data_IF_100330513336
#
_entry.id   IF_100330513336
#
_cell.length_a   1.000
_cell.length_b   1.000
_cell.length_c   1.000
_cell.angle_alpha   90.00
_cell.angle_beta   90.00
_cell.angle_gamma   90.00
#
_symmetry.space_group_name_H-M   'P 1'
#
loop_
_entity.id
_entity.type
_entity.pdbx_description
1 polymer ?
#
# COMPACT_ATOMS: atom_id res chain seq x y z
N UNK A 1 -23.67 6.04 -45.23
CA UNK A 1 -23.36 6.09 -43.71
C UNK A 1 -22.44 7.39 -43.32
N UNK A 2 -23.13 8.51 -43.12
CA UNK A 2 -22.56 9.64 -42.64
C UNK A 2 -22.12 10.13 -41.62
N UNK A 3 -20.72 10.31 -41.43
CA UNK A 3 -20.06 10.51 -40.10
C UNK A 3 -19.48 12.02 -39.80
N UNK A 4 -20.69 12.66 -39.72
CA UNK A 4 -20.81 14.08 -38.97
C UNK A 4 -21.62 14.44 -37.60
N UNK A 5 -20.82 13.63 -36.59
CA UNK A 5 -21.49 14.61 -35.45
C UNK A 5 -20.88 15.60 -34.53
N UNK A 6 -21.14 16.96 -34.26
CA UNK A 6 -20.56 17.79 -33.78
C UNK A 6 -19.51 17.67 -32.53
N UNK A 7 -18.59 17.81 -32.35
CA UNK A 7 -18.22 18.13 -30.60
C UNK A 7 -18.46 19.43 -30.14
N UNK A 8 -20.00 18.78 -29.33
CA UNK A 8 -20.15 20.29 -28.21
C UNK A 8 -19.24 20.79 -26.94
N UNK A 9 -18.31 21.37 -27.26
CA UNK A 9 -17.43 22.11 -26.54
C UNK A 9 -18.39 22.73 -25.59
N UNK A 10 -18.62 21.60 -24.04
CA UNK A 10 -19.03 22.18 -23.14
C UNK A 10 -18.23 23.64 -22.70
N UNK A 11 -18.76 24.18 -22.01
CA UNK A 11 -18.53 25.82 -21.64
C UNK A 11 -17.61 25.46 -20.45
N UNK A 12 -16.53 26.17 -20.73
CA UNK A 12 -15.44 26.84 -19.33
C UNK A 12 -16.48 27.90 -18.32
N UNK A 13 -16.87 27.36 -17.42
CA UNK A 13 -17.06 28.13 -16.24
C UNK A 13 -16.65 28.98 -15.65
N UNK A 14 -16.78 30.41 -16.07
CA UNK A 14 -15.81 31.50 -15.58
C UNK A 14 -15.79 31.89 -14.38
N UNK A 15 -15.43 31.63 -13.42
CA UNK A 15 -14.90 31.17 -12.31
C UNK A 15 -14.70 32.58 -11.72
N UNK A 16 -15.03 33.45 -11.50
CA UNK A 16 -14.67 35.14 -11.22
C UNK A 16 -14.31 34.80 -9.69
N UNK A 17 -13.06 34.49 -9.11
CA UNK A 17 -12.29 34.58 -7.94
C UNK A 17 -13.34 36.04 -7.28
N UNK A 18 -13.47 35.71 -6.39
CA UNK A 18 -13.90 37.12 -5.60
C UNK A 18 -12.74 38.10 -4.51
N UNK A 19 -12.42 39.32 -5.06
CA UNK A 19 -11.41 39.78 -4.56
C UNK A 19 -10.98 39.88 -3.31
N UNK A 20 -9.76 39.62 -2.65
CA UNK A 20 -9.19 39.47 -1.59
C UNK A 20 -9.23 41.30 -0.93
N UNK A 21 -10.03 41.84 -1.47
CA UNK A 21 -10.32 43.18 -0.04
C UNK A 21 -11.32 43.14 0.67
N UNK A 22 -11.93 42.13 0.93
CA UNK A 22 -12.70 42.07 2.70
C UNK A 22 -12.27 41.34 3.33
N UNK A 23 -10.64 40.74 3.74
CA UNK A 23 -10.07 39.68 4.50
C UNK A 23 -9.26 40.76 5.54
N UNK A 24 -9.00 42.42 4.98
CA UNK A 24 -8.14 42.67 5.95
C UNK A 24 -8.91 43.72 6.89
N UNK A 25 -10.11 44.23 7.23
CA UNK A 25 -10.94 44.57 8.07
C UNK A 25 -11.12 44.31 9.29
N UNK A 26 -10.67 42.53 9.79
CA UNK A 26 -10.87 42.38 11.03
C UNK A 26 -9.08 41.52 11.49
N UNK A 27 -8.60 42.68 11.91
CA UNK A 27 -7.32 42.33 12.76
C UNK A 27 -7.55 43.07 13.86
N UNK A 28 -8.08 42.32 15.08
CA UNK A 28 -7.76 42.80 15.82
C UNK A 28 -7.28 43.78 16.35
N UNK A 29 -7.35 45.06 16.72
CA UNK A 29 -6.29 46.26 16.62
C UNK A 29 -5.95 45.80 18.29
N UNK A 30 -4.59 45.05 18.59
CA UNK A 30 -3.40 45.01 19.49
C UNK A 30 -3.57 46.47 20.12
N UNK A 31 -4.11 46.56 22.18
CA UNK A 31 -3.69 47.61 21.90
C UNK A 31 -2.37 48.20 22.56
N UNK A 32 -2.11 49.13 21.90
CA UNK A 32 -0.50 49.43 22.08
C UNK A 32 -0.84 50.07 24.15
N UNK A 33 0.91 48.80 24.08
CA UNK A 33 0.87 49.46 25.75
C UNK A 33 1.28 50.95 25.96
N UNK A 34 0.59 51.15 27.10
CA UNK A 34 0.93 52.95 27.04
C UNK A 34 2.19 53.06 27.53
N UNK A 35 2.81 54.45 27.05
CA UNK A 35 4.44 54.54 27.87
C UNK A 35 4.28 54.08 29.38
N UNK A 36 5.15 53.51 29.93
CA UNK A 36 5.14 53.19 31.55
C UNK A 36 4.57 52.37 31.93
N UNK A 37 3.80 51.29 31.29
CA UNK A 37 2.86 50.09 31.96
C UNK A 37 4.18 49.13 31.74
N UNK A 38 4.75 48.76 32.92
CA UNK A 38 5.75 47.55 32.98
C UNK A 38 4.81 46.20 32.96
N UNK A 39 4.72 45.62 31.58
CA UNK A 39 4.09 44.77 31.24
C UNK A 39 4.75 43.24 32.12
N UNK A 40 3.65 43.07 33.83
CA UNK A 40 4.26 42.33 34.30
C UNK A 40 4.42 41.02 33.34
N UNK A 41 5.35 40.19 33.25
CA UNK A 41 5.11 38.62 33.00
C UNK A 41 3.89 38.22 33.09
N UNK A 42 3.09 37.75 32.32
CA UNK A 42 1.87 37.09 33.26
C UNK A 42 2.84 35.99 33.42
N UNK A 43 2.16 35.53 35.00
CA UNK A 43 2.50 34.73 36.35
C UNK A 43 2.08 33.47 35.47
N UNK A 44 1.30 32.94 34.26
CA UNK A 44 1.25 31.73 33.76
C UNK A 44 2.44 31.14 33.26
N UNK A 45 3.43 32.17 33.13
CA UNK A 45 4.65 31.87 32.23
C UNK A 45 5.72 31.21 33.23
N UNK A 46 5.61 31.76 34.58
CA UNK A 46 6.39 31.12 35.91
C UNK A 46 5.98 29.76 36.26
N UNK A 47 4.63 29.28 36.03
CA UNK A 47 4.14 28.14 36.70
C UNK A 47 4.55 26.92 35.89
N UNK A 48 5.59 27.06 34.54
CA UNK A 48 6.34 25.46 34.28
C UNK A 48 7.54 26.11 34.40
N UNK A 49 8.58 24.99 34.72
CA UNK A 49 10.09 25.21 35.55
C UNK A 49 10.77 25.20 34.32
N UNK A 50 11.49 25.98 33.47
CA UNK A 50 12.39 26.20 32.55
C UNK A 50 12.84 24.71 31.85
N UNK A 51 12.86 23.99 32.94
CA UNK A 51 13.35 22.39 32.63
C UNK A 51 12.40 21.60 31.95
N UNK A 52 11.03 21.93 32.36
CA UNK A 52 10.12 21.33 31.17
C UNK A 52 9.52 22.18 29.66
N UNK A 53 10.85 23.22 29.59
CA UNK A 53 10.01 23.92 28.30
C UNK A 53 11.32 23.06 27.17
N UNK A 54 12.26 23.09 27.79
CA UNK A 54 13.58 22.13 27.35
C UNK A 54 13.41 20.48 27.42
N UNK A 55 12.78 20.45 27.96
CA UNK A 55 12.48 18.88 28.25
C UNK A 55 12.07 18.35 26.91
N UNK A 56 13.07 18.54 25.56
CA UNK A 56 12.71 17.87 24.34
C UNK A 56 11.97 16.40 24.88
N UNK A 57 10.80 16.19 24.82
CA UNK A 57 9.80 15.06 24.70
C UNK A 57 10.92 14.28 24.06
N UNK A 58 11.22 12.89 25.09
CA UNK A 58 12.57 12.22 24.83
C UNK A 58 11.99 11.51 23.48
N UNK A 59 13.00 11.99 22.58
CA UNK A 59 13.24 11.86 21.42
C UNK A 59 13.51 10.35 21.37
N UNK A 60 12.18 9.39 21.41
CA UNK A 60 12.72 7.98 21.43
C UNK A 60 13.85 7.43 20.32
N UNK A 61 14.45 7.90 20.44
CA UNK A 61 15.61 7.62 19.29
C UNK A 61 15.93 6.39 18.86
N UNK A 62 15.31 5.15 19.64
CA UNK A 62 15.45 4.28 19.64
C UNK A 62 14.42 3.56 19.59
N UNK A 63 13.21 3.88 18.95
CA UNK A 63 12.19 3.51 18.96
C UNK A 63 12.38 3.06 16.77
N UNK A 64 13.52 2.78 16.56
CA UNK A 64 13.95 2.79 14.98
C UNK A 64 12.51 2.29 14.37
N UNK A 65 12.17 3.11 13.58
CA UNK A 65 10.90 2.96 12.44
C UNK A 65 11.22 1.74 11.40
N UNK A 66 12.03 1.03 11.79
CA UNK A 66 12.82 0.06 10.83
C UNK A 66 11.76 -1.15 10.70
N UNK A 67 11.78 -1.22 12.10
CA UNK A 67 10.45 -2.57 12.92
C UNK A 67 9.29 -2.62 12.02
N UNK A 68 8.54 -1.62 11.55
CA UNK A 68 7.20 -1.95 10.54
C UNK A 68 7.17 -2.23 9.00
N UNK A 69 8.33 -1.99 8.64
CA UNK A 69 8.69 -2.32 6.91
C UNK A 69 9.12 -3.98 7.16
N UNK A 70 9.45 -4.33 7.79
CA UNK A 70 10.02 -5.78 8.17
C UNK A 70 8.62 -6.50 8.77
N UNK A 71 8.04 -5.89 9.59
CA UNK A 71 6.90 -6.71 10.25
C UNK A 71 5.98 -6.41 9.00
N UNK A 72 5.76 -5.82 7.72
CA UNK A 72 5.17 -5.73 6.50
C UNK A 72 5.41 -6.82 5.81
N UNK A 73 6.43 -7.16 5.67
CA UNK A 73 6.52 -8.16 5.23
C UNK A 73 6.35 -9.62 5.47
N UNK A 74 7.18 -9.62 6.67
CA UNK A 74 6.69 -11.31 7.61
C UNK A 74 5.14 -11.11 7.75
N UNK A 75 4.35 -10.04 8.01
CA UNK A 75 3.00 -10.48 8.18
C UNK A 75 2.46 -10.60 6.44
N UNK A 76 2.96 -10.42 5.25
CA UNK A 76 2.56 -10.98 4.13
C UNK A 76 3.26 -11.86 3.81
N UNK A 77 3.74 -12.79 4.36
CA UNK A 77 4.66 -14.02 4.19
C UNK A 77 3.77 -15.03 4.87
N UNK A 78 3.39 -14.98 6.03
CA UNK A 78 2.62 -16.10 6.38
C UNK A 78 1.14 -16.62 5.26
N UNK A 79 0.13 -15.87 5.33
CA UNK A 79 -0.79 -16.07 4.20
C UNK A 79 -0.36 -16.40 2.40
N UNK A 80 0.85 -15.50 2.50
CA UNK A 80 1.65 -15.89 0.81
C UNK A 80 2.01 -17.37 0.91
N UNK A 81 2.67 -17.95 2.15
CA UNK A 81 2.85 -19.27 2.04
C UNK A 81 1.49 -20.55 2.19
N UNK A 82 1.01 -20.53 2.26
CA UNK A 82 -0.33 -20.97 2.58
C UNK A 82 -0.32 -20.96 1.60
N UNK A 83 -1.28 -19.92 0.90
CA UNK A 83 -2.02 -19.36 -0.87
C UNK A 83 -0.89 -20.47 -2.11
N UNK A 84 0.61 -20.16 -1.37
CA UNK A 84 1.39 -20.71 -2.66
C UNK A 84 1.40 -22.62 -2.36
N UNK A 85 1.50 -22.57 -1.15
CA UNK A 85 1.43 -24.15 -0.91
C UNK A 85 -0.39 -24.83 -1.73
N UNK A 86 -1.17 -23.93 -1.29
CA UNK A 86 -2.23 -24.48 -2.07
C UNK A 86 -2.33 -24.41 -3.66
N UNK A 87 -1.62 -23.57 -3.69
CA UNK A 87 -1.47 -22.86 -5.49
C UNK A 87 -0.98 -24.37 -6.12
N UNK A 88 0.44 -24.93 -5.36
CA UNK A 88 1.27 -25.92 -5.91
C UNK A 88 0.29 -27.31 -5.82
N UNK A 89 -0.53 -27.42 -4.29
CA UNK A 89 -1.67 -28.72 -4.51
C UNK A 89 -2.43 -28.60 -5.60
N UNK A 90 -3.26 -27.22 -5.76
CA UNK A 90 -4.40 -27.95 -7.06
C UNK A 90 -3.58 -28.28 -8.49
N UNK A 91 -2.30 -27.34 -9.02
CA UNK A 91 -1.76 -27.73 -9.83
C UNK A 91 -0.92 -28.73 -10.10
N UNK A 92 -0.66 -29.85 -9.13
CA UNK A 92 0.01 -30.75 -9.49
C UNK A 92 -0.79 -32.21 -9.00
N UNK A 93 -1.10 -31.94 -8.05
CA UNK A 93 -2.19 -33.33 -7.78
C UNK A 93 -3.64 -33.50 -8.26
N UNK A 94 -3.63 -32.40 -8.47
CA UNK A 94 -5.13 -32.40 -9.19
C UNK A 94 -5.54 -31.92 -10.43
N UNK A 95 -4.63 -31.26 -11.08
CA UNK A 95 -4.72 -30.56 -12.02
C UNK A 95 -5.74 -30.29 -12.38
N UNK A 96 -6.52 -29.41 -11.97
CA UNK A 96 -7.73 -28.57 -12.01
C UNK A 96 -7.13 -26.74 -12.12
N UNK A 97 -7.32 -26.46 -13.14
CA UNK A 97 -6.55 -24.76 -13.53
C UNK A 97 -7.70 -24.04 -13.03
N UNK A 98 -8.85 -24.19 -12.96
CA UNK A 98 -10.40 -23.04 -12.86
C UNK A 98 -10.23 -22.74 -10.92
N UNK A 99 -9.99 -23.68 -10.28
CA UNK A 99 -9.84 -22.78 -8.60
C UNK A 99 -8.27 -21.93 -8.14
N UNK A 100 -6.94 -22.11 -9.70
CA UNK A 100 -5.94 -21.77 -9.45
C UNK A 100 -6.32 -20.04 -9.50
N UNK A 101 -6.98 -19.62 -10.04
CA UNK A 101 -7.26 -18.17 -10.53
C UNK A 101 -8.08 -17.67 -9.18
N UNK A 102 -8.85 -18.73 -8.29
CA UNK A 102 -9.39 -17.79 -6.98
C UNK A 102 -8.45 -18.03 -6.16
N UNK A 103 -7.86 -19.16 -5.74
CA UNK A 103 -6.51 -19.19 -4.81
C UNK A 103 -5.32 -18.12 -4.88
N UNK A 104 -5.24 -17.32 -6.41
CA UNK A 104 -4.20 -16.72 -6.47
C UNK A 104 -5.26 -14.87 -5.96
N UNK A 105 -5.81 -15.31 -6.23
CA UNK A 105 -7.10 -13.86 -5.60
C UNK A 105 -7.23 -14.00 -4.09
N UNK A 106 -6.97 -15.01 -3.18
CA UNK A 106 -7.58 -15.26 -1.89
C UNK A 106 -5.70 -15.12 -1.10
N UNK A 107 -4.67 -15.44 -2.52
CA UNK A 107 -3.42 -15.08 -1.81
C UNK A 107 -2.77 -14.34 -1.74
N UNK A 108 -3.18 -13.00 -3.03
CA UNK A 108 -3.12 -11.71 -2.58
C UNK A 108 -3.80 -10.91 -1.80
N UNK A 109 -5.30 -10.92 -1.41
CA UNK A 109 -6.05 -10.55 -0.46
C UNK A 109 -5.05 -10.83 1.30
N UNK A 110 -4.98 -11.79 1.21
CA UNK A 110 -3.86 -12.29 2.40
C UNK A 110 -2.77 -11.44 2.58
N UNK A 111 -1.87 -11.65 1.50
CA UNK A 111 -0.94 -10.79 1.36
C UNK A 111 -0.49 -9.13 1.89
N UNK A 112 -1.75 -8.83 1.60
CA UNK A 112 -2.22 -7.33 1.48
C UNK A 112 -2.57 -7.46 2.98
N UNK A 113 -3.89 -7.92 3.53
CA UNK A 113 -4.41 -7.83 4.65
C UNK A 113 -2.89 -7.69 5.46
N UNK A 114 -1.84 -9.45 5.43
CA UNK A 114 -1.01 -9.40 6.31
C UNK A 114 0.02 -8.06 6.55
N UNK A 115 0.44 -7.52 5.09
CA UNK A 115 1.16 -6.37 5.05
C UNK A 115 0.39 -5.41 6.16
N UNK A 116 -1.01 -5.40 5.52
CA UNK A 116 -1.60 -4.21 6.55
C UNK A 116 -2.08 -4.00 7.76
N UNK A 117 -1.82 -5.27 8.46
CA UNK A 117 -1.74 -5.43 9.89
C UNK A 117 -0.22 -5.60 10.23
N UNK A 118 0.76 -6.17 9.95
CA UNK A 118 2.41 -6.10 9.69
C UNK A 118 2.82 -5.02 10.22
N UNK A 119 1.92 -3.96 9.04
CA UNK A 119 2.79 -2.57 8.90
C UNK A 119 2.38 -1.51 9.95
N UNK A 120 1.21 -1.92 10.17
CA UNK A 120 0.21 -0.36 11.26
C UNK A 120 0.10 0.69 10.36
N UNK A 121 -0.13 1.33 11.22
CA UNK A 121 0.13 3.25 10.79
C UNK A 121 1.38 3.71 10.49
N UNK A 122 2.29 2.96 10.81
CA UNK A 122 3.72 3.57 10.44
C UNK A 122 4.14 3.67 9.25
N UNK A 123 3.89 2.62 8.62
CA UNK A 123 4.45 1.96 7.14
C UNK A 123 3.27 2.85 5.88
N UNK A 124 4.21 3.97 5.14
CA UNK A 124 3.10 4.63 4.06
C UNK A 124 2.52 3.91 3.52
N UNK A 125 1.08 4.21 3.04
CA UNK A 125 0.66 3.44 2.20
C UNK A 125 1.02 2.61 0.78
N UNK A 126 1.62 3.63 0.07
CA UNK A 126 2.73 3.36 -1.02
C UNK A 126 3.50 2.26 -0.98
N UNK A 127 4.42 1.84 0.30
CA UNK A 127 5.46 1.13 0.42
C UNK A 127 5.18 0.20 0.74
N UNK A 128 3.72 -0.03 1.72
CA UNK A 128 3.04 -0.99 1.97
C UNK A 128 2.69 -2.02 0.93
N UNK A 129 1.72 -1.08 0.14
CA UNK A 129 1.15 -2.10 -0.84
C UNK A 129 2.16 -2.55 -2.35
N UNK A 130 3.50 -1.89 -2.23
CA UNK A 130 4.71 -2.28 -2.71
C UNK A 130 5.38 -3.87 -2.35
N UNK A 131 5.45 -3.56 -1.21
CA UNK A 131 5.04 -4.98 -0.07
C UNK A 131 4.69 -5.79 -0.57
N UNK A 132 3.24 -5.76 -0.54
CA UNK A 132 2.09 -6.58 -0.69
C UNK A 132 2.24 -7.62 -1.99
N UNK A 133 2.42 -6.35 -2.89
CA UNK A 133 2.45 -6.96 -4.37
C UNK A 133 3.94 -8.17 -4.70
N UNK A 134 4.81 -7.08 -3.84
CA UNK A 134 6.22 -7.97 -4.30
C UNK A 134 6.16 -9.72 -3.98
N UNK A 135 5.51 -9.58 -2.35
CA UNK A 135 5.13 -10.89 -1.80
C UNK A 135 4.58 -12.10 -2.50
N UNK A 136 3.34 -11.14 -3.16
CA UNK A 136 2.56 -11.90 -3.58
C UNK A 136 2.71 -12.48 -5.09
N UNK A 137 3.39 -11.87 -5.78
CA UNK A 137 3.85 -12.45 -7.04
C UNK A 137 4.81 -12.92 -6.98
N UNK A 138 6.11 -13.36 -6.01
CA UNK A 138 7.26 -13.58 -6.07
C UNK A 138 6.53 -14.90 -5.10
N UNK A 139 5.68 -15.16 -4.30
CA UNK A 139 4.72 -16.30 -4.31
C UNK A 139 4.32 -17.26 -5.39
N UNK A 140 3.73 -16.73 -5.98
CA UNK A 140 2.91 -17.22 -7.40
C UNK A 140 4.19 -17.82 -8.27
N UNK A 141 4.84 -16.94 -8.66
CA UNK A 141 6.61 -17.30 -9.13
C UNK A 141 6.77 -18.55 -8.88
N UNK A 142 6.78 -18.59 -7.34
CA UNK A 142 8.23 -19.62 -6.61
C UNK A 142 6.41 -20.83 -6.86
N UNK A 143 5.83 -20.72 -6.81
CA UNK A 143 4.67 -21.87 -6.39
C UNK A 143 4.14 -22.34 -7.97
N UNK A 144 4.89 -21.61 -9.18
CA UNK A 144 4.88 -22.04 -10.64
C UNK A 144 6.23 -22.81 -10.93
N UNK A 145 7.54 -22.19 -10.37
CA UNK A 145 8.36 -22.69 -10.04
C UNK A 145 8.62 -24.26 -10.01
N UNK A 146 7.85 -23.86 -8.44
CA UNK A 146 7.91 -25.79 -7.97
C UNK A 146 6.87 -26.52 -8.89
N UNK A 147 5.97 -26.19 -9.00
CA UNK A 147 5.38 -27.48 -10.34
C UNK A 147 5.82 -27.92 -11.10
N UNK A 148 6.75 -26.80 -11.64
CA UNK A 148 7.45 -27.09 -13.04
C UNK A 148 8.88 -27.92 -12.35
N UNK A 149 9.20 -27.49 -11.33
CA UNK A 149 10.12 -29.13 -10.67
C UNK A 149 9.99 -29.76 -10.28
N UNK A 150 8.47 -30.17 -10.15
CA UNK A 150 7.92 -31.56 -9.72
C UNK A 150 7.61 -32.29 -11.23
N UNK A 151 7.06 -31.44 -11.99
CA UNK A 151 7.05 -31.98 -13.42
C UNK A 151 8.11 -32.61 -14.39
N UNK A 152 9.37 -31.50 -13.99
CA UNK A 152 10.55 -32.53 -14.40
C UNK A 152 10.72 -33.66 -13.74
N UNK A 153 11.16 -33.68 -12.39
CA UNK A 153 11.22 -35.06 -11.71
C UNK A 153 10.40 -36.05 -12.22
N UNK A 154 8.89 -36.15 -12.93
CA UNK A 154 8.23 -36.89 -13.07
C UNK A 154 8.78 -37.10 -14.86
N UNK A 155 9.26 -36.85 -15.51
CA UNK A 155 10.45 -36.93 -16.16
C UNK A 155 9.84 -35.76 -17.66
N UNK A 156 9.22 -34.34 -17.47
CA UNK A 156 9.07 -33.78 -18.24
C UNK A 156 10.31 -32.89 -18.57
N UNK A 157 10.25 -32.71 -20.15
CA UNK A 157 11.39 -32.24 -20.43
C UNK A 157 11.15 -30.69 -21.32
N UNK A 158 9.62 -30.06 -20.85
CA UNK A 158 9.91 -28.62 -21.73
C UNK A 158 9.96 -27.87 -21.02
N UNK A 159 10.58 -26.63 -21.80
CA UNK A 159 11.32 -25.44 -21.20
C UNK A 159 10.55 -24.84 -20.08
N UNK A 160 10.21 -23.97 -19.15
CA UNK A 160 9.63 -23.10 -18.14
C UNK A 160 8.40 -22.93 -18.84
N UNK A 161 8.93 -21.72 -19.27
CA UNK A 161 7.78 -20.80 -20.06
C UNK A 161 6.60 -21.75 -21.24
N UNK A 162 7.19 -22.00 -22.09
CA UNK A 162 6.80 -23.72 -23.01
C UNK A 162 5.58 -24.94 -21.75
N UNK A 163 5.97 -24.98 -20.79
CA UNK A 163 4.92 -25.79 -19.91
C UNK A 163 3.83 -25.01 -19.38
N UNK A 164 4.40 -23.93 -19.05
CA UNK A 164 3.28 -22.85 -18.22
C UNK A 164 2.10 -22.36 -19.46
N UNK A 165 2.57 -22.82 -20.78
CA UNK A 165 1.36 -21.92 -21.50
C UNK A 165 0.68 -23.13 -22.18
N UNK A 166 1.66 -24.55 -22.52
CA UNK A 166 0.43 -25.80 -22.39
C UNK A 166 -0.01 -26.44 -21.37
N UNK A 167 0.22 -26.17 -20.31
CA UNK A 167 -0.61 -26.86 -18.90
C UNK A 167 -1.88 -25.66 -18.74
N UNK A 168 -1.52 -24.69 -18.27
CA UNK A 168 -2.06 -23.56 -17.64
C UNK A 168 -3.02 -22.57 -18.71
N UNK A 169 -1.95 -22.24 -19.74
CA UNK A 169 -2.58 -21.35 -21.01
C UNK A 169 -2.67 -20.28 -20.30
N UNK A 170 -3.64 -19.01 -20.82
CA UNK A 170 -3.56 -17.66 -20.49
C UNK A 170 -4.01 -17.75 -18.67
N UNK A 171 -4.48 -18.62 -17.83
CA UNK A 171 -4.58 -18.78 -16.26
C UNK A 171 -3.16 -18.70 -15.99
N UNK A 172 -1.73 -18.88 -16.58
CA UNK A 172 -0.58 -18.86 -16.23
C UNK A 172 -0.52 -17.00 -16.17
N UNK A 173 -0.72 -16.53 -16.81
CA UNK A 173 -0.50 -15.06 -16.86
C UNK A 173 -1.75 -13.84 -16.10
N UNK A 174 -2.67 -14.72 -15.90
CA UNK A 174 -3.98 -14.65 -15.00
C UNK A 174 -3.49 -14.83 -13.65
N UNK A 175 -3.04 -15.61 -12.86
CA UNK A 175 -3.06 -15.95 -11.53
C UNK A 175 -2.01 -14.52 -11.37
N UNK A 176 -1.13 -14.00 -11.96
CA UNK A 176 0.26 -12.90 -11.42
C UNK A 176 -0.61 -11.83 -11.41
N UNK A 177 -1.19 -11.69 -12.14
CA UNK A 177 -2.39 -10.18 -12.53
C UNK A 177 -2.87 -9.83 -11.26
N UNK A 178 -4.07 -11.24 -11.00
CA UNK A 178 -5.13 -11.36 -10.08
C UNK A 178 -4.57 -11.08 -8.77
N UNK A 179 -3.21 -12.04 -8.68
CA UNK A 179 -2.48 -12.05 -7.17
C UNK A 179 -2.28 -10.31 -6.63
N UNK A 180 -1.47 -9.97 -7.80
CA UNK A 180 -0.86 -8.78 -7.54
C UNK A 180 -1.76 -7.42 -7.41
N UNK A 181 -3.29 -7.55 -8.25
CA UNK A 181 -3.89 -6.18 -8.23
C UNK A 181 -4.62 -6.36 -6.79
N UNK A 182 -5.06 -8.01 -6.57
CA UNK A 182 -5.76 -8.02 -5.16
C UNK A 182 -4.71 -7.83 -3.83
N UNK A 183 -3.76 -7.72 -3.82
CA UNK A 183 -2.60 -7.58 -3.05
C UNK A 183 -2.61 -6.29 -3.15
N UNK A 184 -2.30 -5.50 -3.86
CA UNK A 184 -2.47 -3.79 -4.05
C UNK A 184 -4.03 -3.30 -3.41
N UNK A 185 -5.00 -3.81 -3.96
CA UNK A 185 -6.16 -3.53 -3.15
C UNK A 185 -6.51 -3.65 -1.64
N UNK A 186 -6.15 -4.21 -0.98
CA UNK A 186 -6.02 -5.08 0.29
C UNK A 186 -5.40 -4.76 1.01
N UNK A 187 -4.18 -3.97 0.17
CA UNK A 187 -2.72 -3.37 1.37
C UNK A 187 -2.76 -2.08 1.62
#
# INVERSE_FOLDING_TARGET
MDPTAPRETSGRADRTDPAPAAAEARRPEVPRPTPGEVVRPSQRTLEHPPSERYATAPVDAHTTPSGSAFRAAIGALGPAVIGGVLLVLFASPLAVSEPLVIVALLLGIGAGLGARFGGGKRVPVRRRRAIAVAVALGTVIVAELAVWQLALGEGGVLPFLDYQWLVFGPVAILQPIVAGSAAWAAA
#
